data_IF_095386405079
#
_entry.id   IF_095386405079
#
_cell.length_a   1.000
_cell.length_b   1.000
_cell.length_c   1.000
_cell.angle_alpha   90.00
_cell.angle_beta   90.00
_cell.angle_gamma   90.00
#
_symmetry.space_group_name_H-M   'P 1'
#
loop_
_entity.id
_entity.type
_entity.pdbx_description
1 polymer ?
#
# COMPACT_ATOMS: atom_id res chain seq x y z
N UNK A 1 6.89 -15.30 -4.19
CA UNK A 1 6.41 -14.63 -2.44
C UNK A 1 5.62 -13.83 -2.14
N UNK A 2 4.83 -13.99 -1.26
CA UNK A 2 4.60 -12.26 -0.82
C UNK A 2 4.77 -11.22 -0.77
N UNK A 3 4.84 -10.16 -0.42
CA UNK A 3 5.86 -8.44 -0.35
C UNK A 3 5.20 -7.98 0.27
N UNK A 4 5.38 -7.07 1.77
CA UNK A 4 4.55 -6.18 2.83
C UNK A 4 5.86 -4.93 2.03
N UNK A 5 4.88 -4.07 1.73
CA UNK A 5 5.24 -2.22 1.86
C UNK A 5 4.92 -1.94 3.06
N UNK A 6 5.62 -1.24 3.47
CA UNK A 6 5.50 -0.32 4.98
C UNK A 6 5.26 0.92 3.92
N UNK A 7 4.45 1.91 5.10
CA UNK A 7 3.77 2.79 4.21
C UNK A 7 3.47 4.21 5.45
N UNK A 8 4.23 5.22 5.13
CA UNK A 8 3.92 6.58 5.98
C UNK A 8 3.21 7.18 5.92
N UNK A 9 2.26 7.83 6.99
CA UNK A 9 1.05 8.85 6.60
C UNK A 9 0.02 8.05 6.57
N UNK A 10 0.07 7.11 6.89
CA UNK A 10 -1.42 6.45 7.14
C UNK A 10 -1.44 6.32 8.61
N UNK A 11 -2.91 7.02 9.11
CA UNK A 11 -3.12 7.13 10.51
C UNK A 11 -4.61 7.09 10.93
N UNK A 12 -5.45 6.69 10.32
CA UNK A 12 -7.05 6.29 10.11
C UNK A 12 -7.52 5.45 8.86
N UNK A 13 -8.55 5.09 9.23
CA UNK A 13 -9.41 4.02 8.35
C UNK A 13 -9.95 4.71 6.84
N UNK A 14 -9.62 5.80 6.63
CA UNK A 14 -9.80 7.11 5.36
C UNK A 14 -8.38 7.03 4.53
N UNK A 15 -7.40 6.47 5.46
CA UNK A 15 -6.00 6.26 4.56
C UNK A 15 -6.34 4.97 3.93
N UNK A 16 -6.63 4.18 4.59
CA UNK A 16 -6.09 2.49 4.47
C UNK A 16 -7.26 2.63 3.00
N UNK A 17 -8.54 2.96 2.94
CA UNK A 17 -9.59 2.69 2.09
C UNK A 17 -8.82 4.09 0.73
N UNK A 18 -8.05 4.73 0.86
CA UNK A 18 -7.44 6.10 -0.24
C UNK A 18 -6.62 4.90 -0.72
N UNK A 19 -5.43 4.03 0.18
CA UNK A 19 -4.41 3.60 -0.65
C UNK A 19 -5.07 2.22 -1.27
N UNK A 20 -6.62 1.72 -0.89
CA UNK A 20 -6.73 0.52 -1.43
C UNK A 20 -7.40 0.65 -2.62
N UNK A 21 -8.24 2.00 -2.79
CA UNK A 21 -8.60 2.57 -4.07
C UNK A 21 -7.56 2.77 -4.74
N UNK A 22 -6.23 3.74 -4.43
CA UNK A 22 -5.21 3.92 -5.58
C UNK A 22 -4.65 2.23 -5.88
N UNK A 23 -4.29 1.30 -5.14
CA UNK A 23 -4.17 0.58 -5.87
C UNK A 23 -5.19 -0.20 -6.45
N UNK A 24 -5.88 -0.17 -6.75
CA UNK A 24 -7.20 -1.06 -7.55
C UNK A 24 -7.50 -0.09 -8.79
N UNK A 25 -6.95 1.00 -9.29
CA UNK A 25 -7.16 1.94 -9.81
C UNK A 25 -5.89 1.48 -10.74
N UNK A 26 -4.52 1.33 -10.13
CA UNK A 26 -3.66 0.78 -10.71
C UNK A 26 -3.67 -0.30 -11.07
N UNK A 27 -4.95 -1.26 -10.93
CA UNK A 27 -5.06 -2.71 -11.43
C UNK A 27 -4.44 -3.62 -10.60
N UNK A 28 -3.74 -3.69 -9.19
CA UNK A 28 -3.58 -4.48 -8.48
C UNK A 28 -4.49 -4.78 -7.39
N UNK A 29 -5.99 -4.45 -7.60
CA UNK A 29 -6.83 -4.97 -6.68
C UNK A 29 -6.87 -6.77 -6.46
N UNK A 30 -6.20 -7.53 -7.19
CA UNK A 30 -6.74 -8.85 -6.94
C UNK A 30 -4.99 -9.38 -6.57
N UNK A 31 -4.14 -8.42 -6.20
CA UNK A 31 -2.66 -8.44 -5.60
C UNK A 31 -2.69 -8.18 -4.40
N UNK A 32 -3.67 -7.75 -3.81
CA UNK A 32 -3.70 -7.07 -2.29
C UNK A 32 -4.17 -7.99 -1.30
N UNK A 33 -3.38 -8.82 -0.50
CA UNK A 33 -3.40 -9.65 0.21
C UNK A 33 -4.17 -9.13 1.79
N UNK A 34 -3.93 -8.07 2.55
CA UNK A 34 -4.15 -7.50 3.37
C UNK A 34 -3.55 -5.96 3.27
N UNK A 35 -4.06 -5.44 4.09
CA UNK A 35 -3.71 -4.00 4.35
C UNK A 35 -4.39 -3.15 5.89
N UNK A 36 -3.50 -2.95 6.59
CA UNK A 36 -3.95 -2.49 7.81
C UNK A 36 -3.17 -1.74 8.66
N UNK A 37 -3.42 -0.56 9.18
CA UNK A 37 -2.79 0.38 9.99
C UNK A 37 -1.75 -0.27 11.31
N UNK A 38 -0.94 0.48 11.72
CA UNK A 38 -0.24 0.17 13.08
C UNK A 38 -0.84 1.15 14.02
N UNK A 39 -1.38 0.50 15.30
CA UNK A 39 -1.96 1.19 15.92
C UNK A 39 -1.02 2.41 16.49
N UNK A 40 -1.25 3.19 16.47
CA UNK A 40 -0.25 4.43 17.86
C UNK A 40 0.67 4.87 16.60
N UNK A 41 1.12 3.92 15.57
CA UNK A 41 1.83 5.16 14.35
C UNK A 41 0.71 5.71 13.48
N UNK A 42 1.54 7.14 12.92
CA UNK A 42 1.66 7.25 11.46
C UNK A 42 1.78 6.26 10.13
N UNK A 43 1.54 4.57 10.36
CA UNK A 43 1.91 4.02 9.61
C UNK A 43 0.76 2.84 9.62
N UNK A 44 0.88 2.45 8.03
CA UNK A 44 0.54 0.81 7.85
C UNK A 44 1.00 0.27 6.77
N UNK A 45 0.65 -0.97 6.66
CA UNK A 45 1.43 -1.60 5.48
C UNK A 45 0.24 -2.42 4.90
N UNK A 46 0.64 -2.49 3.35
CA UNK A 46 -0.07 -3.17 2.45
C UNK A 46 1.04 -4.93 1.84
N UNK A 47 0.31 -6.02 2.37
CA UNK A 47 0.17 -7.52 1.55
C UNK A 47 0.19 -7.43 0.28
N UNK A 48 0.58 -7.78 -0.85
CA UNK A 48 1.22 -8.00 -2.26
C UNK A 48 0.64 -9.51 -2.00
N UNK A 49 0.48 -10.58 -2.46
CA UNK A 49 0.65 -11.98 -2.70
C UNK A 49 0.87 -12.41 -4.44
N UNK A 50 2.06 -12.35 -4.25
CA UNK A 50 3.22 -13.22 -4.98
C UNK A 50 3.30 -12.16 -6.39
N UNK A 51 3.16 -11.12 -5.90
CA UNK A 51 3.48 -9.84 -7.13
C UNK A 51 5.01 -10.19 -7.66
N UNK A 52 5.04 -9.95 -8.95
CA UNK A 52 5.78 -9.09 -10.36
C UNK A 52 6.83 -8.25 -9.49
N UNK A 53 7.66 -8.23 -9.77
CA UNK A 53 8.87 -7.26 -9.44
C UNK A 53 8.12 -5.73 -9.63
N UNK A 54 7.43 -5.75 -11.73
CA UNK A 54 6.95 -4.45 -12.02
C UNK A 54 5.23 -4.41 -11.14
N UNK A 55 4.67 -5.21 -10.65
CA UNK A 55 3.89 -4.98 -9.41
C UNK A 55 4.10 -4.41 -8.30
N UNK A 56 5.30 -4.79 -8.12
CA UNK A 56 5.89 -4.20 -6.48
C UNK A 56 6.25 -2.46 -7.19
N UNK A 57 7.08 -2.46 -8.02
CA UNK A 57 7.19 -0.89 -8.45
C UNK A 57 5.94 -0.28 -8.63
N UNK A 58 4.80 -0.73 -9.43
CA UNK A 58 3.52 -0.29 -9.79
C UNK A 58 3.26 0.13 -8.39
N UNK A 59 3.12 -0.40 -7.41
CA UNK A 59 2.49 -0.39 -5.97
C UNK A 59 3.08 0.78 -5.40
N UNK A 60 4.37 0.79 -5.06
CA UNK A 60 5.20 2.10 -4.78
C UNK A 60 4.83 3.22 -5.54
N UNK A 61 5.00 3.16 -6.56
CA UNK A 61 4.95 4.65 -7.66
C UNK A 61 3.52 5.34 -7.28
N UNK A 62 2.12 4.37 -7.30
CA UNK A 62 0.72 4.70 -7.05
C UNK A 62 0.72 5.14 -5.68
N UNK A 63 1.42 4.38 -4.65
CA UNK A 63 1.16 5.05 -2.87
C UNK A 63 1.92 6.35 -3.27
N UNK A 64 3.23 6.51 -3.50
CA UNK A 64 4.27 8.06 -3.27
C UNK A 64 3.36 8.92 -4.35
N UNK A 65 2.76 8.56 -5.17
CA UNK A 65 1.42 9.49 -5.77
C UNK A 65 1.29 10.30 -5.37
N UNK A 66 0.29 9.36 -3.94
CA UNK A 66 -0.93 10.06 -3.16
C UNK A 66 -0.34 11.29 -2.05
N UNK A 67 0.94 11.67 -2.39
CA UNK A 67 1.75 13.20 -1.57
C UNK A 67 1.75 12.93 -0.31
N UNK A 68 0.85 12.76 0.55
CA UNK A 68 1.84 12.44 2.54
C UNK A 68 2.02 10.94 2.74
N UNK A 69 1.55 10.03 1.44
CA UNK A 69 2.04 8.82 1.57
C UNK A 69 3.94 8.31 1.26
N UNK A 70 3.98 7.37 1.87
CA UNK A 70 5.92 7.61 1.00
C UNK A 70 6.14 5.53 1.54
N UNK A 71 6.38 4.36 0.68
CA UNK A 71 6.43 3.52 0.87
C UNK A 71 7.87 3.21 1.14
N UNK A 72 7.37 2.90 2.42
CA UNK A 72 9.12 2.09 3.44
C UNK A 72 9.97 0.80 3.17
N UNK A 73 10.36 0.69 2.58
CA UNK A 73 11.29 -1.05 2.06
C UNK A 73 12.38 -1.27 2.91
#
# INVERSE_FOLDING_TARGET
MDKKLLIKGMHCDACLNLIKMELADAGLENNIKEIKLLDGQQRGFVTLTNPSEAKIIQAITAINALGPYQVEI
#
